data_IF_523149699758
#
_entry.id   IF_523149699758
#
_cell.length_a   1.000
_cell.length_b   1.000
_cell.length_c   1.000
_cell.angle_alpha   90.00
_cell.angle_beta   90.00
_cell.angle_gamma   90.00
#
_symmetry.space_group_name_H-M   'P 1'
#
loop_
_entity.id
_entity.type
_entity.pdbx_description
1 polymer ?
#
# COMPACT_ATOMS: atom_id res chain seq x y z
N UNK A 1 4.16 -0.22 -13.74
CA UNK A 1 3.35 -0.04 -12.60
C UNK A 1 4.47 0.98 -11.68
N UNK A 2 3.61 1.74 -10.55
CA UNK A 2 4.22 3.10 -9.85
C UNK A 2 3.27 2.42 -8.68
N UNK A 3 4.51 2.22 -7.87
CA UNK A 3 3.82 1.82 -6.18
C UNK A 3 4.07 3.29 -5.29
N UNK A 4 3.84 3.50 -4.68
CA UNK A 4 3.90 4.58 -3.71
C UNK A 4 3.32 3.94 -1.94
N UNK A 5 4.91 3.36 -1.37
CA UNK A 5 4.47 2.72 -0.53
C UNK A 5 4.41 3.31 0.68
N UNK A 6 3.17 3.76 1.55
CA UNK A 6 2.92 3.92 2.93
C UNK A 6 2.64 3.52 3.86
N UNK A 7 2.76 4.24 5.19
CA UNK A 7 2.06 3.46 6.11
C UNK A 7 1.11 3.98 7.01
N UNK A 8 0.23 3.23 7.16
CA UNK A 8 -0.99 4.21 7.35
C UNK A 8 -1.28 3.71 9.34
N UNK A 9 -1.54 4.63 9.90
CA UNK A 9 -1.55 4.60 11.34
C UNK A 9 -3.01 4.00 11.75
N UNK A 10 -3.04 2.98 12.33
CA UNK A 10 -4.40 2.26 12.95
C UNK A 10 -4.69 1.88 14.28
N UNK A 11 -5.32 2.33 15.52
CA UNK A 11 -4.88 2.34 16.81
C UNK A 11 -3.64 1.89 17.81
N UNK A 12 -2.81 2.36 17.27
CA UNK A 12 -1.67 2.84 17.47
C UNK A 12 -0.50 1.61 16.57
N UNK A 13 -0.92 1.10 15.87
CA UNK A 13 -0.34 0.42 15.12
C UNK A 13 -0.05 0.38 13.48
N UNK A 14 1.47 0.80 12.74
CA UNK A 14 1.74 1.20 11.54
C UNK A 14 1.58 -0.01 10.37
N UNK A 15 0.38 -0.11 9.88
CA UNK A 15 0.03 -0.96 8.74
C UNK A 15 0.27 -0.55 7.37
N UNK A 16 1.33 -1.30 6.06
CA UNK A 16 2.05 -1.01 5.01
C UNK A 16 0.61 -1.04 4.37
N UNK A 17 0.51 -0.20 3.47
CA UNK A 17 -0.03 0.06 2.39
C UNK A 17 0.50 -0.07 0.81
N UNK A 18 0.50 -0.73 0.14
CA UNK A 18 0.73 -0.40 -1.23
C UNK A 18 -0.36 0.20 -2.34
N UNK A 19 -0.16 1.33 -2.70
CA UNK A 19 -0.59 2.81 -3.86
C UNK A 19 0.03 2.70 -4.60
N UNK A 20 -1.68 2.40 -5.96
CA UNK A 20 -0.64 2.12 -7.13
C UNK A 20 -1.02 3.29 -7.92
N UNK A 21 -0.38 4.04 -8.20
CA UNK A 21 -0.64 6.05 -8.32
C UNK A 21 -1.00 6.05 -9.94
N UNK A 22 -0.56 4.87 -10.55
CA UNK A 22 -1.03 4.50 -12.06
C UNK A 22 -2.63 4.03 -12.66
N UNK A 23 -2.93 2.93 -11.61
CA UNK A 23 -4.28 2.71 -11.56
C UNK A 23 -5.37 3.46 -10.98
N UNK A 24 -5.69 4.39 -11.77
CA UNK A 24 -6.94 5.22 -11.38
C UNK A 24 -8.16 4.37 -11.96
N UNK A 25 -8.82 4.33 -10.97
CA UNK A 25 -10.28 3.38 -10.85
C UNK A 25 -11.51 4.39 -11.23
N UNK A 26 -11.33 5.41 -10.34
CA UNK A 26 -12.35 6.41 -10.73
C UNK A 26 -11.72 7.80 -10.32
N UNK A 27 -12.26 8.64 -10.63
CA UNK A 27 -11.80 10.29 -10.55
C UNK A 27 -10.84 10.64 -9.60
N UNK A 28 -10.92 10.52 -8.04
CA UNK A 28 -10.06 10.80 -7.25
C UNK A 28 -9.21 9.56 -6.18
N UNK A 29 -9.99 8.22 -7.09
CA UNK A 29 -9.50 6.81 -6.28
C UNK A 29 -8.31 6.50 -7.32
N UNK A 30 -7.30 5.63 -6.30
CA UNK A 30 -6.35 5.11 -7.03
C UNK A 30 -6.62 3.38 -6.55
N UNK A 31 -6.13 2.38 -7.32
CA UNK A 31 -5.62 0.96 -6.70
C UNK A 31 -4.90 1.16 -5.05
N UNK A 32 -4.88 0.18 -4.05
CA UNK A 32 -3.60 0.11 -3.53
C UNK A 32 -4.00 -1.39 -2.83
N UNK A 33 -3.14 -1.58 -1.61
CA UNK A 33 -3.10 -3.27 -1.35
C UNK A 33 -2.09 -3.64 -0.05
N UNK A 34 -3.29 -3.53 0.57
CA UNK A 34 -2.63 -4.06 2.11
C UNK A 34 -2.02 -5.66 2.57
N UNK A 35 -1.91 -6.57 3.26
CA UNK A 35 -1.56 -7.68 3.53
C UNK A 35 -2.81 -7.91 4.23
N UNK A 36 -3.22 -7.33 5.33
CA UNK A 36 -4.59 -7.46 6.10
C UNK A 36 -6.04 -7.67 5.52
N UNK A 37 -5.80 -6.65 4.22
CA UNK A 37 -6.82 -6.32 3.49
C UNK A 37 -7.40 -6.95 2.51
N UNK A 38 -6.38 -7.31 1.77
CA UNK A 38 -6.12 -7.18 0.45
C UNK A 38 -5.92 -5.82 -0.99
N UNK A 39 -6.65 -6.23 -2.20
CA UNK A 39 -6.67 -5.35 -2.91
C UNK A 39 -7.53 -4.79 -2.20
N UNK A 40 -7.79 -2.86 -2.78
CA UNK A 40 -9.15 -2.82 -2.57
C UNK A 40 -8.73 -1.15 -3.25
N UNK A 41 -9.37 -0.06 -3.05
CA UNK A 41 -9.42 1.46 -3.84
C UNK A 41 -8.94 2.00 -2.62
N UNK A 42 -8.53 3.38 -2.70
CA UNK A 42 -8.80 4.59 -2.32
C UNK A 42 -8.56 6.19 -2.77
N UNK A 43 -9.07 6.86 -1.99
CA UNK A 43 -8.93 8.59 -2.39
C UNK A 43 -7.55 9.03 -2.21
N UNK A 44 -6.74 9.69 -3.45
CA UNK A 44 -5.64 9.66 -3.14
C UNK A 44 -5.38 11.07 -2.29
N UNK A 45 -6.20 11.39 -1.78
CA UNK A 45 -6.19 12.65 -0.90
C UNK A 45 -6.03 11.91 1.06
N UNK A 46 -6.37 10.33 0.90
CA UNK A 46 -5.96 9.65 1.84
C UNK A 46 -4.62 9.18 1.96
N UNK A 47 -4.28 8.43 0.60
CA UNK A 47 -2.81 8.28 0.57
C UNK A 47 -2.01 9.26 1.23
N UNK A 48 -2.18 10.78 0.70
CA UNK A 48 -1.08 12.21 1.42
C UNK A 48 -1.19 11.99 2.65
N UNK A 49 -2.48 11.37 3.41
CA UNK A 49 -2.11 11.79 4.66
C UNK A 49 -1.76 10.29 5.24
N UNK A 50 -1.36 9.35 4.49
CA UNK A 50 -0.30 8.40 5.56
C UNK A 50 0.99 8.90 5.07
N UNK A 51 1.77 7.77 6.15
CA UNK A 51 3.50 8.31 6.76
C UNK A 51 3.94 7.66 5.35
N UNK A 52 5.30 8.04 5.05
CA UNK A 52 6.05 7.90 4.32
C UNK A 52 6.57 6.83 5.36
N UNK A 53 7.68 5.56 5.24
CA UNK A 53 8.47 5.23 5.80
C UNK A 53 9.82 6.34 5.72
N UNK A 54 10.48 5.79 6.99
CA UNK A 54 11.51 6.50 7.50
C UNK A 54 12.70 5.77 8.66
N UNK A 55 12.41 4.83 8.88
CA UNK A 55 13.33 4.06 9.64
C UNK A 55 13.30 2.84 9.24
N UNK A 56 14.47 2.03 9.59
CA UNK A 56 14.63 0.40 8.94
C UNK A 56 13.47 -0.58 9.48
N UNK A 57 12.78 0.02 10.71
CA UNK A 57 11.89 -1.22 11.08
C UNK A 57 10.47 -0.77 9.96
N UNK A 58 9.92 0.59 9.53
CA UNK A 58 9.25 0.93 8.59
C UNK A 58 9.34 0.21 7.43
N UNK A 59 10.96 0.46 6.91
CA UNK A 59 10.77 0.07 5.47
C UNK A 59 11.21 -1.81 5.84
N UNK A 60 11.24 -2.17 6.42
CA UNK A 60 10.91 -3.69 6.68
C UNK A 60 9.18 -4.12 6.83
N UNK A 61 8.23 -3.50 7.27
CA UNK A 61 6.83 -3.98 7.10
C UNK A 61 6.64 -3.33 5.63
N UNK A 62 7.25 -2.12 4.45
CA UNK A 62 6.91 -1.67 3.44
C UNK A 62 7.30 -3.36 2.25
N UNK A 63 8.57 -3.79 2.70
CA UNK A 63 9.36 -4.88 1.92
C UNK A 63 8.69 -6.02 2.36
N UNK A 64 7.68 -6.38 3.22
CA UNK A 64 6.77 -7.58 3.39
C UNK A 64 5.53 -7.34 2.70
N UNK A 65 5.00 -5.81 2.52
CA UNK A 65 3.95 -5.92 2.00
C UNK A 65 4.37 -6.08 0.12
N UNK A 66 5.52 -5.81 -0.36
CA UNK A 66 5.74 -5.97 -1.11
C UNK A 66 6.13 -7.20 -1.91
N UNK A 67 6.83 -7.95 -1.11
CA UNK A 67 6.80 -9.65 -0.83
C UNK A 67 5.23 -10.18 -0.87
N UNK A 68 4.81 -9.65 -0.53
CA UNK A 68 3.48 -10.67 -0.09
C UNK A 68 2.05 -9.99 -1.22
N UNK A 69 2.56 -8.87 -1.73
CA UNK A 69 1.64 -8.51 -2.92
C UNK A 69 2.45 -9.63 -4.29
N UNK A 70 3.48 -9.37 -4.85
CA UNK A 70 4.30 -10.04 -5.91
C UNK A 70 4.42 -11.59 -5.52
N UNK A 71 4.02 -11.59 -4.57
CA UNK A 71 3.88 -13.31 -4.64
C UNK A 71 2.53 -13.72 -5.02
N UNK A 72 1.37 -13.11 -4.78
CA UNK A 72 -0.05 -13.21 -5.22
C UNK A 72 -0.04 -13.15 -6.13
N UNK A 73 0.55 -11.93 -6.74
CA UNK A 73 1.05 -11.73 -8.48
C UNK A 73 1.35 -12.76 -9.42
N UNK A 74 2.00 -13.30 -8.64
CA UNK A 74 2.92 -14.81 -9.33
C UNK A 74 2.13 -16.12 -9.54
N UNK A 75 1.41 -16.00 -8.25
CA UNK A 75 0.35 -17.59 -8.32
C UNK A 75 -0.94 -16.79 -9.33
N UNK A 76 -1.06 -15.41 -9.84
CA UNK A 76 -2.28 -15.72 -10.61
C UNK A 76 -2.17 -16.33 -12.54
N UNK A 77 -0.69 -15.88 -12.55
CA UNK A 77 -0.21 -16.87 -13.51
C UNK A 77 -0.16 -17.88 -13.83
#
# INVERSE_FOLDING_TARGET
MKIDARLEKNGGRLRPILFFTDEVQEKHYIGCYSPDEGHSSAARAYMRQCKKPASPEEYTLIYKALAAYFTISASIV
#
